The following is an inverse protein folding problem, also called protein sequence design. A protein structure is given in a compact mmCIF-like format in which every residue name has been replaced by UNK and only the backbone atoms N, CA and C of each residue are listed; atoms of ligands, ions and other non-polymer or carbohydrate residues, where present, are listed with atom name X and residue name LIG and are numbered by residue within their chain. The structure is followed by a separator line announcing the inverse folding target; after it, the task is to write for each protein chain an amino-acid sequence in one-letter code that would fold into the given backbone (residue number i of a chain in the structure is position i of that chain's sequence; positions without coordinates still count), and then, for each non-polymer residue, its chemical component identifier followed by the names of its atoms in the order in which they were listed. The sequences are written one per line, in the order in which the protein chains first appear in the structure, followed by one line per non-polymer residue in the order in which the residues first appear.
data_IF_655358778153
#
_entry.id   IF_655358778153
#
_cell.length_a   1.000
_cell.length_b   1.000
_cell.length_c   1.000
_cell.angle_alpha   90.00
_cell.angle_beta   90.00
_cell.angle_gamma   90.00
#
_symmetry.space_group_name_H-M   'P 1'
#
loop_
_entity.id
_entity.type
_entity.pdbx_description
1 polymer ?
#
# COMPACT_ATOMS: atom_id res chain seq x y z
N UNK A 1 -27.06 -3.94 -7.17
CA UNK A 1 -25.54 -3.42 -7.62
C UNK A 1 -24.80 -3.05 -6.73
N UNK A 2 -23.84 -3.99 -7.06
CA UNK A 2 -22.64 -3.19 -6.08
C UNK A 2 -21.17 -2.61 -6.77
N UNK A 3 -20.78 -1.70 -6.15
CA UNK A 3 -19.89 -1.00 -7.20
C UNK A 3 -18.55 -1.24 -6.61
N UNK A 4 -17.11 -1.92 -6.76
CA UNK A 4 -16.17 -1.68 -6.29
C UNK A 4 -15.55 -0.80 -6.80
N UNK A 5 -14.11 0.14 -5.83
CA UNK A 5 -13.79 1.43 -6.56
C UNK A 5 -12.35 0.35 -6.25
N UNK A 6 -11.77 0.41 -7.12
CA UNK A 6 -10.23 -0.20 -7.73
C UNK A 6 -9.06 0.86 -7.97
N UNK A 7 -8.28 0.46 -7.19
CA UNK A 7 -7.33 1.50 -8.10
C UNK A 7 -6.70 0.96 -9.28
N UNK A 8 -5.80 1.96 -10.35
CA UNK A 8 -4.71 1.22 -11.66
C UNK A 8 -4.46 -0.12 -11.53
N UNK A 9 -3.61 -0.19 -10.98
CA UNK A 9 -2.61 -1.31 -10.07
C UNK A 9 -3.10 -2.51 -9.51
N UNK A 10 -4.45 -2.36 -9.46
CA UNK A 10 -5.16 -3.41 -8.86
C UNK A 10 -6.51 -4.20 -9.94
N UNK A 11 -6.45 -3.81 -10.93
CA UNK A 11 -7.30 -4.27 -12.25
C UNK A 11 -7.05 -5.58 -12.41
N UNK A 12 -5.81 -5.70 -12.51
CA UNK A 12 -5.29 -7.52 -12.77
C UNK A 12 -5.65 -8.36 -11.64
N UNK A 13 -5.81 -8.16 -10.35
CA UNK A 13 -6.72 -8.46 -8.78
C UNK A 13 -7.90 -8.51 -8.67
N UNK A 14 -8.54 -7.56 -9.41
CA UNK A 14 -10.15 -7.80 -9.56
C UNK A 14 -10.23 -8.44 -10.90
N UNK A 15 -10.04 -8.78 -11.53
CA UNK A 15 -10.58 -9.31 -12.81
C UNK A 15 -10.04 -10.90 -13.03
N UNK A 16 -9.16 -10.95 -12.18
CA UNK A 16 -8.95 -12.58 -11.44
C UNK A 16 -9.63 -12.50 -10.76
N UNK A 17 -10.56 -12.15 -9.80
CA UNK A 17 -12.13 -13.04 -9.09
C UNK A 17 -13.15 -12.19 -9.44
N UNK A 18 -13.06 -11.79 -10.53
CA UNK A 18 -14.76 -10.73 -11.03
C UNK A 18 -15.81 -11.79 -11.31
N UNK A 19 -15.30 -13.45 -11.67
CA UNK A 19 -16.44 -14.52 -12.07
C UNK A 19 -16.70 -14.66 -10.87
N UNK A 20 -15.65 -15.38 -9.88
CA UNK A 20 -16.39 -15.64 -8.37
C UNK A 20 -17.07 -14.24 -8.09
N UNK A 21 -17.12 -12.94 -7.93
CA UNK A 21 -17.87 -12.43 -7.49
C UNK A 21 -19.10 -12.45 -8.38
N UNK A 22 -19.09 -12.97 -9.65
CA UNK A 22 -20.80 -12.86 -10.37
C UNK A 22 -21.40 -13.90 -9.85
N UNK A 23 -20.48 -15.02 -9.74
CA UNK A 23 -21.56 -16.54 -8.76
C UNK A 23 -22.07 -16.11 -7.39
N UNK A 24 -21.96 -14.97 -6.57
CA UNK A 24 -22.72 -14.68 -5.27
C UNK A 24 -24.25 -14.60 -6.24
N UNK A 25 -24.27 -14.34 -6.82
CA UNK A 25 -25.46 -13.77 -7.67
C UNK A 25 -25.91 -11.59 -7.24
N UNK A 26 -24.45 -11.47 -7.00
CA UNK A 26 -24.74 -9.75 -7.02
C UNK A 26 -24.66 -9.41 -8.33
N UNK A 27 -24.75 -8.39 -8.98
CA UNK A 27 -24.67 -7.57 -9.68
C UNK A 27 -23.39 -6.52 -9.62
N UNK A 28 -22.27 -6.98 -9.69
CA UNK A 28 -20.60 -6.26 -9.54
C UNK A 28 -20.11 -6.15 -10.41
N UNK A 29 -20.21 -4.55 -10.55
CA UNK A 29 -18.65 -3.86 -11.28
C UNK A 29 -17.41 -3.20 -10.16
N UNK A 30 -16.71 -3.28 -10.84
CA UNK A 30 -15.49 -2.42 -10.87
C UNK A 30 -15.64 -0.64 -11.38
N UNK A 31 -15.12 0.20 -10.20
CA UNK A 31 -14.71 2.22 -10.66
C UNK A 31 -13.37 1.95 -10.63
N UNK A 32 -12.41 1.72 -11.57
CA UNK A 32 -10.90 2.41 -11.87
C UNK A 32 -10.77 4.28 -11.37
N UNK A 33 -9.60 4.17 -10.73
CA UNK A 33 -8.88 5.49 -9.88
C UNK A 33 -7.93 5.13 -10.06
N UNK A 34 -6.83 6.54 -10.37
CA UNK A 34 -5.93 6.55 -10.57
C UNK A 34 -4.76 7.06 -9.81
N UNK A 35 -5.34 7.36 -8.40
CA UNK A 35 -4.62 7.76 -7.25
C UNK A 35 -5.12 6.87 -6.32
N UNK A 36 -5.12 7.06 -4.91
CA UNK A 36 -4.91 6.67 -3.59
C UNK A 36 -6.08 7.37 -2.72
N UNK A 37 -6.43 8.71 -3.09
CA UNK A 37 -7.42 9.31 -2.48
C UNK A 37 -9.07 9.62 -2.85
N UNK A 38 -8.89 9.28 -4.08
CA UNK A 38 -10.46 9.38 -4.49
C UNK A 38 -11.21 8.38 -4.51
N UNK A 39 -10.30 6.54 -4.48
CA UNK A 39 -11.34 5.78 -4.17
C UNK A 39 -12.41 6.37 -2.30
N UNK A 40 -11.70 6.60 -1.44
CA UNK A 40 -11.80 6.45 -0.07
C UNK A 40 -13.46 7.87 -0.68
N UNK A 41 -13.05 8.99 -0.90
CA UNK A 41 -13.91 10.36 -0.98
C UNK A 41 -15.18 9.77 -2.08
N UNK A 42 -14.69 8.85 -3.18
CA UNK A 42 -16.27 8.10 -4.03
C UNK A 42 -16.78 7.55 -3.03
N UNK A 43 -16.10 6.69 -1.86
CA UNK A 43 -17.16 5.76 -0.66
C UNK A 43 -17.90 6.71 -0.22
N UNK A 44 -17.04 8.06 1.08
CA UNK A 44 -17.51 8.66 1.76
C UNK A 44 -18.52 9.42 1.04
N UNK A 45 -19.07 10.33 -0.09
CA UNK A 45 -19.64 10.40 -0.74
C UNK A 45 -20.93 8.80 -1.58
N UNK A 46 -20.81 8.04 -1.36
CA UNK A 46 -21.83 6.85 -1.75
C UNK A 46 -21.78 6.87 -2.89
N UNK A 47 -20.88 7.16 -4.07
CA UNK A 47 -20.86 7.22 -5.27
C UNK A 47 -19.91 5.64 -5.89
N UNK A 48 -19.51 4.78 -4.96
CA UNK A 48 -19.30 3.22 -4.77
C UNK A 48 -19.59 2.65 -3.30
N UNK A 49 -19.51 1.39 -3.48
CA UNK A 49 -20.26 0.53 -2.24
C UNK A 49 -19.15 0.36 -1.21
N UNK A 50 -18.35 -0.02 -1.77
CA UNK A 50 -17.10 0.02 -1.54
C UNK A 50 -15.73 0.22 -2.14
N UNK A 51 -14.43 0.02 -1.90
CA UNK A 51 -13.16 -0.50 -2.11
C UNK A 51 -12.44 -1.00 -1.85
N UNK A 52 -11.17 -1.62 -2.78
CA UNK A 52 -10.63 -2.74 -2.71
C UNK A 52 -8.89 -2.46 -2.83
N UNK A 53 -7.82 -1.69 -2.09
CA UNK A 53 -6.68 -1.65 -2.92
C UNK A 53 -5.99 -1.19 -1.44
N UNK A 54 -6.39 -0.45 -0.24
CA UNK A 54 -5.90 -0.14 0.51
C UNK A 54 -5.73 -1.16 2.20
N UNK A 55 -4.51 -0.52 3.03
CA UNK A 55 -4.45 -1.36 4.05
C UNK A 55 -5.23 -0.52 5.13
N UNK A 56 -5.32 -1.03 6.64
CA UNK A 56 -6.07 -0.68 7.73
C UNK A 56 -4.97 1.02 7.89
N UNK A 57 -4.17 1.19 8.22
CA UNK A 57 -3.37 2.41 8.93
C UNK A 57 -3.48 3.43 7.52
N UNK A 58 -3.76 3.02 6.46
CA UNK A 58 -3.82 4.44 5.34
C UNK A 58 -5.41 4.80 5.67
N UNK A 59 -6.35 3.80 5.82
CA UNK A 59 -8.06 4.11 5.82
C UNK A 59 -8.08 5.14 7.39
N UNK A 60 -7.22 4.61 8.45
CA UNK A 60 -7.20 5.45 9.69
C UNK A 60 -6.43 6.61 9.47
N UNK A 61 -5.29 6.87 8.75
CA UNK A 61 -5.11 8.22 8.58
C UNK A 61 -5.96 8.84 7.74
N UNK A 62 -6.04 8.31 6.42
CA UNK A 62 -7.88 9.23 5.44
C UNK A 62 -8.84 9.68 6.80
N UNK A 63 -9.07 8.77 7.23
CA UNK A 63 -10.52 9.32 8.82
C UNK A 63 -9.93 10.29 9.17
N UNK A 64 -8.87 10.29 9.79
CA UNK A 64 -8.38 11.43 10.73
C UNK A 64 -8.76 12.75 9.65
N UNK A 65 -7.59 12.83 8.69
CA UNK A 65 -7.16 13.53 7.60
C UNK A 65 -8.49 14.30 7.30
N UNK A 66 -9.59 13.52 7.00
CA UNK A 66 -11.24 14.29 6.14
C UNK A 66 -12.42 14.34 7.22
N UNK A 67 -12.12 13.81 8.40
CA UNK A 67 -13.21 13.90 9.73
C UNK A 67 -14.25 12.52 9.23
N UNK A 68 -13.50 11.16 8.59
CA UNK A 68 -14.99 10.32 7.50
C UNK A 68 -14.79 9.21 8.93
N UNK A 69 -15.29 8.19 8.15
CA UNK A 69 -15.91 7.14 9.32
C UNK A 69 -15.93 5.91 8.40
N UNK A 70 -15.04 5.76 7.45
CA UNK A 70 -15.01 4.59 6.93
C UNK A 70 -14.22 3.01 7.65
N UNK A 71 -14.65 2.02 7.16
CA UNK A 71 -14.32 0.91 8.26
C UNK A 71 -14.09 -0.18 7.20
N UNK A 72 -12.89 -0.69 7.56
CA UNK A 72 -12.09 -2.10 7.13
C UNK A 72 -13.01 -3.39 7.66
N UNK A 73 -13.67 -4.36 6.68
CA UNK A 73 -14.21 -5.47 7.02
C UNK A 73 -13.20 -6.60 7.15
N UNK A 74 -13.67 -7.55 7.54
CA UNK A 74 -13.00 -8.82 7.63
C UNK A 74 -13.67 -9.90 6.97
N UNK A 75 -12.95 -10.60 6.74
CA UNK A 75 -11.68 -10.95 6.58
C UNK A 75 -11.02 -10.05 5.39
N UNK A 76 -9.25 -9.67 5.79
CA UNK A 76 -8.34 -9.62 5.02
C UNK A 76 -8.11 -10.26 3.66
N UNK A 77 -7.99 -9.79 2.63
CA UNK A 77 -8.01 -10.48 1.32
C UNK A 77 -6.67 -11.28 1.09
N UNK A 78 -5.37 -10.11 0.95
CA UNK A 78 -4.08 -10.46 0.98
C UNK A 78 -3.23 -9.55 1.42
N UNK A 79 -1.94 -10.51 1.95
CA UNK A 79 -0.90 -9.67 2.52
C UNK A 79 0.53 -9.35 1.63
N UNK A 80 -0.14 -8.03 1.09
CA UNK A 80 1.26 -7.54 0.79
C UNK A 80 2.67 -7.79 1.11
N UNK A 81 3.52 -8.17 0.34
CA UNK A 81 5.35 -8.37 0.95
C UNK A 81 5.65 -6.79 0.14
N UNK A 82 5.80 -5.97 1.12
CA UNK A 82 7.12 -4.67 1.38
C UNK A 82 8.45 -5.05 1.35
N UNK A 83 9.09 -4.49 0.43
CA UNK A 83 10.35 -4.63 0.64
C UNK A 83 11.09 -3.11 -0.51
N UNK A 84 12.41 -3.55 0.19
CA UNK A 84 13.60 -2.23 -0.82
C UNK A 84 13.97 -2.97 -1.73
N UNK A 85 14.30 -2.16 -3.54
CA UNK A 85 14.34 -2.87 -4.64
C UNK A 85 15.77 -1.94 -5.06
N UNK A 86 16.23 -2.80 -5.70
CA UNK A 86 17.86 -1.96 -6.57
C UNK A 86 17.70 -2.08 -7.81
N UNK A 87 18.24 -2.09 -8.55
CA UNK A 87 18.58 -1.96 -10.01
C UNK A 87 20.29 -2.44 -10.25
N UNK A 88 20.98 -1.57 -8.85
CA UNK A 88 22.63 -1.55 -8.47
C UNK A 88 22.75 -2.06 -8.18
N UNK A 89 22.44 -2.32 -6.97
CA UNK A 89 22.82 -3.39 -5.71
C UNK A 89 22.29 -4.51 -5.73
N UNK A 90 22.75 -5.79 -4.77
CA UNK A 90 22.38 -7.00 -4.38
C UNK A 90 22.53 -7.14 -3.13
N UNK A 91 22.81 -6.02 -2.45
CA UNK A 91 22.60 -6.10 -0.49
C UNK A 91 22.38 -4.74 -0.21
N UNK A 92 21.80 -4.86 0.93
CA UNK A 92 21.54 -3.63 1.70
C UNK A 92 23.57 -3.17 2.24
N UNK A 93 24.11 -3.91 2.55
CA UNK A 93 25.69 -3.97 2.73
C UNK A 93 26.24 -2.85 1.74
N UNK A 94 26.03 -3.14 0.16
CA UNK A 94 26.32 -2.51 -1.22
C UNK A 94 26.16 -1.24 -0.86
N UNK A 95 25.04 -0.42 -0.42
CA UNK A 95 24.49 0.72 -0.78
C UNK A 95 25.92 1.47 -0.01
N UNK A 96 26.10 2.43 -0.57
CA UNK A 96 26.78 3.35 -1.02
C UNK A 96 26.71 4.88 -0.03
N UNK A 97 27.91 5.38 0.79
CA UNK A 97 27.71 6.27 1.01
C UNK A 97 26.68 7.41 0.39
N UNK A 98 25.70 8.64 0.68
CA UNK A 98 25.05 9.23 0.26
C UNK A 98 24.05 8.72 -0.85
N UNK A 99 23.94 7.18 -0.78
CA UNK A 99 22.48 6.63 -1.54
C UNK A 99 21.68 7.58 -1.96
N UNK A 100 20.66 7.63 -2.81
CA UNK A 100 19.41 8.00 -2.76
C UNK A 100 18.65 6.84 -2.69
N UNK A 101 17.49 7.15 -1.76
CA UNK A 101 16.23 5.99 -1.87
C UNK A 101 15.07 6.51 -1.65
N UNK A 102 13.90 6.31 -2.48
CA UNK A 102 12.57 6.52 -3.21
C UNK A 102 11.87 5.97 -1.76
N UNK A 103 10.68 6.76 -1.07
CA UNK A 103 9.89 6.30 -0.26
C UNK A 103 9.10 6.80 -0.70
N UNK A 104 7.76 6.56 -0.45
CA UNK A 104 6.03 6.67 -0.95
C UNK A 104 6.11 7.85 -0.36
N UNK A 105 5.06 8.36 -1.08
CA UNK A 105 4.75 10.34 -0.55
C UNK A 105 3.68 9.93 0.66
N UNK A 106 3.02 9.06 0.50
CA UNK A 106 2.01 8.87 1.71
C UNK A 106 2.13 8.67 3.34
N UNK A 107 2.28 9.44 4.26
CA UNK A 107 2.61 9.15 5.78
C UNK A 107 2.76 7.91 6.02
N UNK A 108 1.77 6.84 5.59
CA UNK A 108 1.78 5.75 6.29
C UNK A 108 2.68 4.55 5.59
N UNK A 109 2.39 4.25 4.49
CA UNK A 109 3.92 3.92 3.43
C UNK A 109 5.01 4.95 3.83
N UNK A 110 5.26 6.21 3.52
CA UNK A 110 6.68 6.57 4.18
C UNK A 110 7.15 6.20 5.60
N UNK A 111 6.46 5.73 6.62
CA UNK A 111 6.63 5.27 7.80
C UNK A 111 7.25 3.96 7.59
N UNK A 112 6.61 2.97 6.87
CA UNK A 112 6.92 1.79 7.01
C UNK A 112 8.09 1.38 5.95
N UNK A 113 8.67 2.27 4.98
CA UNK A 113 9.81 2.28 4.20
C UNK A 113 10.76 2.67 5.48
N UNK A 114 10.55 3.63 6.12
CA UNK A 114 11.66 4.57 7.08
C UNK A 114 11.74 3.34 8.19
N UNK A 115 10.89 2.67 8.83
CA UNK A 115 11.11 1.51 9.85
C UNK A 115 11.92 -0.10 9.20
N UNK A 116 11.61 0.20 7.85
CA UNK A 116 12.04 -1.03 7.10
C UNK A 116 13.65 -0.89 6.82
N UNK A 117 14.23 0.41 6.84
CA UNK A 117 15.57 1.08 6.74
C UNK A 117 16.01 1.40 8.24
N UNK A 118 15.45 1.22 9.28
CA UNK A 118 15.58 1.05 10.51
C UNK A 118 15.99 -0.32 11.09
N UNK A 119 15.29 -1.52 10.45
CA UNK A 119 14.71 -2.71 11.21
C UNK A 119 16.40 -3.29 10.45
N UNK A 120 17.17 -2.93 9.29
CA UNK A 120 18.57 -3.29 8.93
C UNK A 120 19.65 -2.81 9.84
N UNK A 121 19.37 -1.68 10.76
CA UNK A 121 20.26 -0.66 11.13
C UNK A 121 20.75 0.40 10.55
N UNK A 122 20.00 0.86 9.13
CA UNK A 122 20.87 2.04 8.28
C UNK A 122 20.23 3.14 8.70
N UNK A 123 19.47 3.00 9.20
CA UNK A 123 18.94 4.71 10.21
C UNK A 123 18.39 4.69 11.55
N UNK A 124 18.56 5.48 12.10
CA UNK A 124 17.51 5.68 13.60
C UNK A 124 16.55 6.81 13.16
N UNK A 125 15.23 6.05 14.03
CA UNK A 125 14.19 7.30 13.90
C UNK A 125 14.16 8.02 15.18
N UNK A 126 13.12 8.74 15.25
CA UNK A 126 12.18 9.18 16.45
C UNK A 126 11.24 8.56 16.80
N UNK A 127 11.58 7.78 17.76
CA UNK A 127 10.71 6.62 18.82
C UNK A 127 9.77 7.72 19.74
N UNK A 128 9.37 8.70 19.56
CA UNK A 128 8.03 9.75 20.20
C UNK A 128 7.15 9.94 19.30
N UNK A 129 7.54 9.59 17.76
CA UNK A 129 6.46 9.79 16.33
C UNK A 129 6.10 8.20 16.11
N UNK A 130 4.83 8.08 15.99
CA UNK A 130 4.25 7.09 15.92
C UNK A 130 4.07 6.84 14.45
N UNK A 131 4.00 7.68 13.26
CA UNK A 131 4.81 8.00 11.53
C UNK A 131 5.20 8.28 11.42
N UNK A 132 6.59 8.16 11.42
CA UNK A 132 7.78 8.73 11.20
C UNK A 132 7.76 9.44 9.77
N UNK A 133 8.62 10.52 9.34
CA UNK A 133 8.59 11.31 8.27
C UNK A 133 9.89 10.95 7.63
N UNK A 134 10.49 11.10 6.34
CA UNK A 134 12.17 11.43 6.30
C UNK A 134 12.41 12.60 7.45
N UNK A 135 11.84 13.65 7.78
CA UNK A 135 12.26 14.47 8.37
C UNK A 135 12.51 14.63 9.87
N UNK A 136 12.00 12.73 10.68
CA UNK A 136 11.89 12.30 11.87
C UNK A 136 12.88 11.49 12.09
N UNK A 137 13.69 11.89 10.73
CA UNK A 137 15.51 10.70 10.77
C UNK A 137 16.06 11.59 11.89
N UNK A 138 16.54 10.75 13.22
CA UNK A 138 17.90 11.21 14.27
C UNK A 138 18.76 10.53 13.73
N UNK A 139 19.24 9.57 13.29
CA UNK A 139 20.92 9.37 12.71
C UNK A 139 20.24 8.62 11.24
N UNK A 140 21.58 9.68 10.55
CA UNK A 140 21.79 8.81 9.07
C UNK A 140 23.30 8.50 9.31
N UNK A 141 23.56 7.70 9.66
CA UNK A 141 25.58 7.26 9.47
C UNK A 141 25.79 7.62 8.08
N UNK A 142 25.13 7.00 6.92
CA UNK A 142 25.52 6.76 5.62
C UNK A 142 24.97 7.74 4.79
N UNK A 143 24.59 9.34 5.86
CA UNK A 143 24.16 10.54 4.83
C UNK A 143 23.30 9.95 3.64
N UNK A 144 22.05 9.20 3.39
CA UNK A 144 21.33 8.87 2.77
C UNK A 144 20.64 9.89 1.96
N UNK A 145 20.04 9.91 1.14
CA UNK A 145 19.24 11.06 0.41
C UNK A 145 18.11 10.16 0.13
N UNK A 146 16.67 11.11 0.67
CA UNK A 146 15.90 10.45 0.30
C UNK A 146 14.53 11.27 -0.53
N UNK A 147 14.16 11.14 -1.44
CA UNK A 147 12.84 11.79 -2.76
C UNK A 147 11.73 10.57 -2.04
N UNK A 148 10.58 11.25 -2.51
CA UNK A 148 9.12 10.86 -2.28
C UNK A 148 8.50 10.85 -3.30
N UNK A 149 7.76 9.73 -3.94
CA UNK A 149 6.48 10.15 -4.89
C UNK A 149 5.38 8.93 -4.56
N UNK A 150 4.25 8.97 -5.20
CA UNK A 150 3.42 8.00 -5.14
C UNK A 150 4.00 6.86 -5.25
N UNK A 151 3.66 5.72 -4.70
CA UNK A 151 3.99 4.45 -4.42
C UNK A 151 3.91 3.66 -6.05
N UNK A 152 3.25 4.13 -6.72
CA UNK A 152 2.87 3.19 -8.42
C UNK A 152 3.82 3.92 -9.15
N UNK A 153 4.80 5.19 -8.65
CA UNK A 153 5.50 5.41 -9.73
C UNK A 153 6.81 5.67 -9.02
N UNK A 154 6.96 5.18 -7.96
CA UNK A 154 8.55 4.85 -8.02
C UNK A 154 9.08 3.59 -8.52
N UNK A 155 8.72 2.87 -9.35
CA UNK A 155 9.11 1.54 -10.33
C UNK A 155 10.04 2.35 -11.23
N UNK A 156 9.32 3.28 -11.52
CA UNK A 156 9.81 4.09 -12.50
C UNK A 156 11.34 4.49 -12.15
N UNK A 157 11.51 5.22 -11.45
CA UNK A 157 12.74 5.86 -10.56
C UNK A 157 13.64 4.77 -10.48
N UNK A 158 13.71 3.19 -10.48
CA UNK A 158 14.59 2.41 -9.90
C UNK A 158 15.53 3.05 -10.42
N UNK A 159 16.12 3.29 -11.55
CA UNK A 159 17.40 3.51 -12.47
C UNK A 159 17.95 4.69 -12.38
N UNK A 160 17.31 5.74 -11.63
CA UNK A 160 17.75 6.95 -11.49
C UNK A 160 18.24 7.28 -10.02
N UNK A 161 18.00 6.42 -9.09
CA UNK A 161 18.03 6.66 -7.36
C UNK A 161 18.38 5.21 -7.01
N UNK A 162 19.07 4.80 -5.92
CA UNK A 162 20.29 3.53 -5.32
C UNK A 162 18.85 2.12 -4.97
N UNK A 163 18.28 2.52 -4.49
CA UNK A 163 16.66 1.52 -4.05
C UNK A 163 15.76 2.75 -3.46
N UNK A 164 14.47 1.78 -3.53
CA UNK A 164 13.01 1.85 -3.16
C UNK A 164 12.64 1.15 -2.53
N UNK A 165 11.37 1.61 -1.63
CA UNK A 165 11.00 1.18 -0.76
C UNK A 165 9.58 0.92 -1.07
N UNK A 166 8.86 0.04 -1.64
CA UNK A 166 7.36 -0.45 -2.05
C UNK A 166 6.45 -2.00 -1.49
N UNK A 167 5.23 -1.80 -2.06
CA UNK A 167 4.53 -2.97 -1.82
C UNK A 167 5.63 -3.78 -3.14
N UNK A 168 5.81 -4.71 -3.22
CA UNK A 168 5.78 -5.46 -4.52
C UNK A 168 4.91 -5.86 -5.74
N UNK A 169 3.61 -5.61 -5.60
CA UNK A 169 2.58 -5.51 -6.64
C UNK A 169 2.88 -4.61 -7.42
N UNK A 170 3.22 -3.52 -7.13
CA UNK A 170 4.20 -2.24 -7.83
C UNK A 170 4.98 -2.47 -8.98
N UNK A 171 5.66 -3.25 -8.45
CA UNK A 171 6.81 -3.74 -9.01
C UNK A 171 6.34 -4.60 -10.41
N UNK A 172 5.37 -5.60 -9.99
CA UNK A 172 4.82 -6.56 -11.08
C UNK A 172 4.22 -5.49 -11.82
N UNK A 173 3.51 -4.70 -11.99
CA UNK A 173 2.69 -3.93 -12.30
C UNK A 173 3.05 -3.08 -13.11
N UNK A 174 4.61 -2.63 -12.67
CA UNK A 174 5.42 -1.84 -13.62
C UNK A 174 6.39 -2.74 -14.48
N UNK A 175 6.20 -4.10 -14.92
CA UNK A 175 6.80 -5.05 -15.90
C UNK A 175 7.97 -5.15 -15.16
N UNK A 176 8.58 -5.31 -13.76
CA UNK A 176 9.51 -5.66 -12.89
C UNK A 176 9.47 -6.71 -12.19
N UNK A 177 11.12 -7.53 -11.99
CA UNK A 177 10.72 -8.22 -11.25
C UNK A 177 10.42 -8.08 -9.63
N UNK A 178 9.03 -8.65 -8.72
CA UNK A 178 9.19 -8.34 -7.43
C UNK A 178 10.06 -9.57 -6.65
N UNK A 179 10.93 -10.27 -7.48
CA UNK A 179 12.17 -11.26 -6.65
C UNK A 179 13.62 -10.35 -6.75
N UNK A 180 14.12 -10.49 -5.93
CA UNK A 180 15.77 -10.19 -6.01
C UNK A 180 16.09 -8.44 -5.09
N UNK A 181 14.85 -8.54 -4.21
CA UNK A 181 14.79 -7.38 -3.12
C UNK A 181 16.14 -7.32 -2.08
N UNK A 182 16.52 -6.11 -1.85
CA UNK A 182 17.72 -6.21 -0.63
C UNK A 182 17.29 -6.52 0.73
N UNK A 183 16.26 -6.32 0.79
CA UNK A 183 15.60 -6.71 2.35
C UNK A 183 14.06 -6.35 2.29
N UNK A 184 13.52 -6.97 2.98
CA UNK A 184 11.68 -7.09 3.28
C UNK A 184 11.18 -6.91 4.65
N UNK A 185 10.14 -6.16 4.37
CA UNK A 185 9.15 -6.15 6.36
C UNK A 185 8.71 -7.41 6.30
N UNK A 186 8.19 -7.38 8.04
CA UNK A 186 7.87 -8.55 8.42
C UNK A 186 6.50 -7.97 9.13
N UNK A 187 6.31 -6.56 8.97
CA UNK A 187 4.78 -6.05 9.37
C UNK A 187 3.89 -6.34 8.14
N UNK A 188 3.97 -7.34 7.19
CA UNK A 188 2.39 -7.78 6.50
C UNK A 188 1.13 -8.09 7.04
N UNK A 189 1.14 -8.72 8.26
CA UNK A 189 0.20 -8.45 8.86
C UNK A 189 -0.65 -7.38 9.14
N UNK A 190 0.14 -6.04 9.37
CA UNK A 190 -0.77 -4.74 10.10
C UNK A 190 -1.21 -4.09 8.28
N UNK A 191 -0.42 -4.56 7.55
CA UNK A 191 -0.76 -3.76 6.28
C UNK A 191 -1.41 -4.25 5.27
N UNK A 192 -2.26 -5.70 6.21
CA UNK A 192 -3.34 -6.52 5.17
C UNK A 192 -3.99 -5.15 4.21
N UNK A 193 -4.55 -6.10 3.49
CA UNK A 193 -5.36 -5.55 2.67
C UNK A 193 -6.85 -6.14 2.64
N UNK A 194 -7.92 -4.97 2.43
CA UNK A 194 -9.03 -5.51 2.82
C UNK A 194 -10.08 -4.71 2.13
N UNK A 195 -11.35 -4.65 1.61
CA UNK A 195 -12.25 -3.55 1.68
C UNK A 195 -12.63 -2.87 2.43
N UNK A 196 -12.59 -1.65 2.55
CA UNK A 196 -13.27 -1.03 3.23
C UNK A 196 -14.97 -0.33 2.90
N UNK A 197 -15.45 -0.10 3.76
CA UNK A 197 -16.69 0.40 3.13
C UNK A 197 -17.58 1.50 4.24
N UNK A 198 -18.46 2.06 4.08
CA UNK A 198 -19.06 3.23 5.12
C UNK A 198 -19.96 2.49 6.72
N UNK A 199 -19.36 3.16 7.77
CA UNK A 199 -19.46 2.36 8.86
C UNK A 199 -21.39 1.95 8.93
N UNK A 200 -22.16 2.12 8.55
CA UNK A 200 -23.59 1.26 8.25
C UNK A 200 -23.53 0.18 7.25
N UNK A 201 -22.22 0.30 6.14
CA UNK A 201 -22.48 -1.45 5.54
C UNK A 201 -21.00 -2.34 6.51
N UNK A 202 -20.97 -2.21 7.62
CA UNK A 202 -19.47 -3.00 7.85
C UNK A 202 -20.14 -4.75 8.01
N UNK A 203 -21.57 -4.48 8.83
CA UNK A 203 -22.36 -5.84 9.05
C UNK A 203 -22.96 -6.22 7.78
N UNK A 204 -23.24 -5.89 6.70
CA UNK A 204 -23.81 -6.11 5.70
C UNK A 204 -23.36 -7.39 4.95
N UNK A 205 -24.76 -8.54 4.84
CA UNK A 205 -24.24 -9.52 4.40
C UNK A 205 -23.38 -9.58 2.71
N UNK A 206 -24.05 -8.73 1.72
CA UNK A 206 -23.16 -8.82 0.71
C UNK A 206 -21.67 -8.55 0.94
N UNK A 207 -21.06 -7.27 1.86
CA UNK A 207 -19.76 -7.29 2.12
C UNK A 207 -18.91 -8.79 2.47
N UNK A 208 -19.83 -9.36 3.56
CA UNK A 208 -19.11 -10.36 3.85
C UNK A 208 -18.95 -11.31 2.63
N UNK A 209 -19.89 -11.68 2.03
CA UNK A 209 -19.84 -12.46 0.72
C UNK A 209 -18.94 -12.27 0.20
N UNK A 210 -18.59 -10.84 -0.27
CA UNK A 210 -17.31 -10.65 -1.27
C UNK A 210 -16.34 -10.80 -0.47
N UNK A 211 -16.33 -10.71 0.39
CA UNK A 211 -14.46 -10.51 1.41
C UNK A 211 -14.33 -11.88 1.32
N UNK A 212 -15.46 -12.76 1.43
CA UNK A 212 -14.57 -14.31 1.86
C UNK A 212 -14.52 -14.90 0.99
N UNK A 213 -14.93 -14.41 -0.56
CA UNK A 213 -15.03 -15.09 -1.72
C UNK A 213 -13.69 -14.52 -2.82
N UNK A 214 -13.43 -13.74 -2.10
CA UNK A 214 -11.62 -12.89 -2.28
C UNK A 214 -10.37 -13.30 -2.04
N UNK A 215 -10.87 -13.99 -0.37
CA UNK A 215 -9.68 -14.42 0.09
C UNK A 215 -8.56 -15.39 -0.80
N UNK A 216 -7.19 -14.89 -0.40
CA UNK A 216 -6.07 -15.91 -1.15
C UNK A 216 -5.26 -17.26 -0.56
#
# INVERSE_FOLDING_TARGET
DITIGVRADMVNQYAAVEDKLKELGYNVQSKVFDDSVQPDVALAEGSIDCNWYQHEPYLKSYNEKNGTNLVMVEPKTFYPLFAMYSDKWDSVDELPDGATIGLCNDATNQARGLHLLESQGLITLDDSVESPTMYDVKENPHNFKFIEAEMSVLPQSIKDVDAICLAAGHMVNAGLSADGYLCQSDDNDTYAVGFAVRAEDKDAQWIKDIAEAVQC
#
